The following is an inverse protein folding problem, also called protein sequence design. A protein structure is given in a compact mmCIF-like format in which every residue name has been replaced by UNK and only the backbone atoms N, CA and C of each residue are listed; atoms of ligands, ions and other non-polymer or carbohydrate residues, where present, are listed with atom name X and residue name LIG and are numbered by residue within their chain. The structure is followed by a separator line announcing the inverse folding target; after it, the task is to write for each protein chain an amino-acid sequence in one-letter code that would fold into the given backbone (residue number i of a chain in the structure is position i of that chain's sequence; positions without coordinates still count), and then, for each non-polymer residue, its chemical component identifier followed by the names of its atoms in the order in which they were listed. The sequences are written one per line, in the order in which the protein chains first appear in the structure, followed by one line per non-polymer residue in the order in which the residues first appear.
data_IF_432037482792
#
_entry.id   IF_432037482792
#
_cell.length_a   1.000
_cell.length_b   1.000
_cell.length_c   1.000
_cell.angle_alpha   90.00
_cell.angle_beta   90.00
_cell.angle_gamma   90.00
#
_symmetry.space_group_name_H-M   'P 1'
#
loop_
_entity.id
_entity.type
_entity.pdbx_description
1 polymer ?
#
# COMPACT_ATOMS: atom_id res chain seq x y z
N UNK A 1 -6.99 11.62 13.41
CA UNK A 1 -7.99 10.81 12.75
C UNK A 1 -7.48 9.73 12.19
N UNK A 2 -8.07 8.59 12.58
CA UNK A 2 -7.98 7.05 12.31
C UNK A 2 -8.30 7.23 11.14
N UNK A 3 -6.93 6.70 10.09
CA UNK A 3 -7.51 6.64 8.76
C UNK A 3 -8.48 5.38 8.30
N UNK A 4 -9.04 6.19 7.33
CA UNK A 4 -10.28 5.10 6.70
C UNK A 4 -9.48 4.09 6.44
N UNK A 5 -11.19 2.71 5.62
CA UNK A 5 -10.15 1.71 5.25
C UNK A 5 -9.45 1.59 3.90
N UNK A 6 -8.64 0.85 4.38
CA UNK A 6 -7.86 0.45 2.75
C UNK A 6 -8.35 0.59 1.33
N UNK A 7 -7.78 1.24 0.45
CA UNK A 7 -8.22 1.34 -0.88
C UNK A 7 -8.16 -0.17 -1.63
N UNK A 8 -9.41 -0.37 -2.52
CA UNK A 8 -9.21 -1.41 -2.64
C UNK A 8 -8.24 -2.01 -3.61
N UNK A 9 -7.54 -3.72 -3.76
CA UNK A 9 -6.52 -3.99 -4.26
C UNK A 9 -6.43 -3.50 -6.17
N UNK A 10 -7.88 -3.73 -6.76
CA UNK A 10 -7.69 -3.37 -8.44
C UNK A 10 -7.78 -1.74 -8.15
N UNK A 11 -8.00 -0.86 -7.20
CA UNK A 11 -7.64 0.45 -7.49
C UNK A 11 -6.38 1.11 -6.92
N UNK A 12 -5.70 -0.03 -6.05
CA UNK A 12 -4.21 -0.04 -6.08
C UNK A 12 -2.98 -0.13 -7.19
N UNK A 13 -3.50 -0.85 -7.98
CA UNK A 13 -2.94 -2.11 -8.87
C UNK A 13 -3.38 -0.37 -10.24
N UNK A 14 -4.80 0.14 -10.11
CA UNK A 14 -4.69 0.71 -11.08
C UNK A 14 -4.16 2.17 -10.66
N UNK A 15 -3.67 2.32 -9.88
CA UNK A 15 -3.38 3.74 -9.61
C UNK A 15 -1.28 3.03 -10.09
N UNK A 16 -0.73 2.43 -9.42
CA UNK A 16 0.54 1.65 -9.88
C UNK A 16 0.42 1.85 -11.50
N UNK A 17 -0.59 1.23 -12.05
CA UNK A 17 -0.12 0.88 -13.41
C UNK A 17 -0.24 2.25 -14.32
N UNK A 18 -1.11 3.47 -14.09
CA UNK A 18 -1.21 4.88 -14.40
C UNK A 18 0.26 5.19 -14.54
N UNK A 19 1.43 4.72 -13.16
CA UNK A 19 2.77 5.72 -13.08
C UNK A 19 3.81 4.65 -13.64
N UNK A 20 3.33 3.75 -13.65
CA UNK A 20 4.46 2.34 -14.66
C UNK A 20 4.02 2.84 -16.76
N UNK A 21 2.75 2.84 -16.75
CA UNK A 21 2.53 2.84 -17.90
C UNK A 21 2.28 4.02 -19.01
N UNK A 22 1.94 5.35 -18.21
CA UNK A 22 1.52 6.62 -18.74
C UNK A 22 2.68 7.01 -18.15
N UNK A 23 3.54 7.00 -17.13
CA UNK A 23 4.26 7.88 -16.20
C UNK A 23 3.82 9.10 -15.82
N UNK A 24 2.58 9.15 -15.46
CA UNK A 24 1.57 9.97 -14.14
C UNK A 24 2.56 10.39 -13.06
N UNK A 25 2.07 11.36 -12.54
CA UNK A 25 2.93 11.84 -11.61
C UNK A 25 1.87 11.74 -10.13
N UNK A 26 1.74 11.72 -9.10
CA UNK A 26 0.57 11.61 -8.29
C UNK A 26 -0.58 12.71 -8.08
N UNK A 27 0.11 13.82 -8.05
CA UNK A 27 -1.50 15.10 -8.97
C UNK A 27 -1.68 14.80 -9.96
N UNK A 28 -1.37 14.60 -10.80
CA UNK A 28 -1.84 13.72 -12.67
C UNK A 28 -3.08 13.06 -12.14
N UNK A 29 -2.41 11.82 -11.37
CA UNK A 29 -2.97 10.66 -11.10
C UNK A 29 -4.50 10.96 -9.97
N UNK A 30 -4.01 11.58 -9.28
CA UNK A 30 -5.37 12.71 -7.95
C UNK A 30 -6.57 13.24 -9.34
N UNK A 31 -6.28 14.26 -9.77
CA UNK A 31 -7.23 15.27 -10.84
C UNK A 31 -7.46 14.18 -11.83
N UNK A 32 -7.02 13.72 -12.43
CA UNK A 32 -8.27 13.17 -13.67
C UNK A 32 -8.55 11.66 -13.50
N UNK A 33 -7.60 10.54 -12.28
CA UNK A 33 -7.69 9.28 -12.03
C UNK A 33 -8.98 9.23 -11.05
N UNK A 34 -8.79 9.73 -10.04
CA UNK A 34 -9.00 9.37 -8.70
C UNK A 34 -9.13 11.01 -7.41
N UNK A 35 -10.20 11.53 -8.05
CA UNK A 35 -10.09 12.84 -7.08
C UNK A 35 -11.20 12.60 -6.04
N UNK A 36 -11.66 11.87 -5.60
CA UNK A 36 -12.54 11.36 -4.15
C UNK A 36 -10.73 11.09 -3.18
N UNK A 37 -9.88 10.56 -4.20
CA UNK A 37 -8.68 9.70 -2.80
C UNK A 37 -8.03 10.71 -3.03
N UNK A 38 -7.37 11.17 -1.27
CA UNK A 38 -6.79 12.07 -0.98
C UNK A 38 -5.16 11.55 -1.52
N UNK A 39 -4.34 12.42 -2.18
CA UNK A 39 -2.97 12.41 -2.70
C UNK A 39 -2.32 11.79 -1.66
N UNK A 40 -1.96 12.12 -0.62
CA UNK A 40 -1.32 11.56 0.31
C UNK A 40 -1.10 9.85 0.36
N UNK A 41 -2.70 8.93 0.15
CA UNK A 41 -3.50 7.98 0.20
C UNK A 41 -2.22 7.62 -1.21
N UNK A 42 -2.73 8.42 -2.13
CA UNK A 42 -1.92 7.79 -3.49
C UNK A 42 -0.81 7.65 -3.67
N UNK A 43 0.11 8.93 -3.01
CA UNK A 43 1.74 8.50 -2.61
C UNK A 43 1.64 7.70 -1.87
N UNK A 44 1.38 7.53 -1.02
CA UNK A 44 1.30 5.86 0.22
C UNK A 44 0.93 4.97 -0.66
N UNK A 45 0.49 4.68 -1.59
CA UNK A 45 0.03 2.97 -2.17
C UNK A 45 1.15 3.37 -3.33
N UNK A 46 1.80 4.18 -3.97
CA UNK A 46 2.86 4.32 -5.13
C UNK A 46 4.33 4.07 -4.16
N UNK A 47 4.38 4.31 -3.04
CA UNK A 47 5.65 3.98 -2.07
C UNK A 47 5.57 2.47 -1.93
N UNK A 48 4.24 2.02 -1.38
CA UNK A 48 4.55 0.41 -1.24
C UNK A 48 4.24 -0.51 -2.60
N UNK A 49 3.83 0.40 -3.49
CA UNK A 49 4.05 -0.54 -4.59
C UNK A 49 5.11 -1.73 -4.90
N UNK A 50 6.59 -1.09 -4.52
CA UNK A 50 7.96 -1.97 -4.81
C UNK A 50 7.73 -2.88 -3.23
N UNK A 51 6.63 -2.77 -2.04
CA UNK A 51 6.43 -3.68 -1.82
C UNK A 51 5.58 -4.63 -1.62
N UNK A 52 4.59 -4.59 -2.23
CA UNK A 52 3.74 -5.50 -2.57
C UNK A 52 3.80 -5.91 -4.04
N UNK A 53 4.07 -7.43 -4.00
CA UNK A 53 3.21 -7.57 -4.85
C UNK A 53 2.17 -7.98 -5.85
N UNK A 54 1.95 -7.56 -6.89
CA UNK A 54 0.42 -7.13 -7.36
C UNK A 54 -0.88 -6.49 -6.69
N UNK A 55 -0.63 -5.79 -5.82
CA UNK A 55 -1.15 -4.77 -5.35
C UNK A 55 -1.47 -5.64 -3.49
N UNK A 56 -1.16 -6.74 -3.57
CA UNK A 56 -1.82 -7.29 -2.24
C UNK A 56 -1.35 -6.73 -0.83
N UNK A 57 -2.00 -6.60 0.20
CA UNK A 57 -1.57 -6.10 1.23
C UNK A 57 -0.99 -7.06 1.59
N UNK A 58 -0.09 -6.39 2.58
CA UNK A 58 0.95 -7.46 3.22
C UNK A 58 0.48 -7.23 4.70
N UNK A 59 0.08 -8.57 5.45
CA UNK A 59 -0.58 -8.79 6.80
C UNK A 59 0.30 -8.12 7.88
N UNK A 60 -0.28 -7.30 8.73
CA UNK A 60 0.53 -6.83 9.89
C UNK A 60 1.27 -7.89 10.71
N UNK A 61 2.31 -8.15 10.72
CA UNK A 61 3.32 -8.30 11.47
C UNK A 61 2.95 -8.65 12.97
N UNK A 62 1.76 -9.76 13.35
CA UNK A 62 1.41 -10.08 14.88
C UNK A 62 2.03 -9.82 15.92
N UNK A 63 1.96 -10.23 17.09
CA UNK A 63 2.30 -9.51 18.57
C UNK A 63 3.54 -10.82 18.24
N UNK A 64 4.11 -10.78 18.39
CA UNK A 64 5.46 -11.50 18.26
C UNK A 64 5.28 -13.00 19.22
N UNK A 65 5.56 -13.83 19.15
CA UNK A 65 5.03 -14.96 19.99
C UNK A 65 6.15 -15.48 21.16
N UNK A 66 5.66 -15.56 22.57
CA UNK A 66 6.31 -15.64 23.56
C UNK A 66 7.34 -16.53 23.40
N UNK A 67 8.61 -15.98 23.38
CA UNK A 67 10.09 -17.18 23.31
C UNK A 67 9.41 -18.20 24.28
N UNK A 68 9.29 -19.33 23.97
CA UNK A 68 9.60 -20.74 24.74
C UNK A 68 10.97 -21.05 25.08
N UNK A 69 11.23 -21.35 26.69
CA UNK A 69 12.74 -21.92 27.08
C UNK A 69 13.50 -22.44 26.12
N UNK A 70 12.97 -23.61 25.11
CA UNK A 70 13.85 -24.10 23.58
C UNK A 70 14.22 -23.14 22.80
N UNK A 71 13.69 -22.51 22.67
CA UNK A 71 13.99 -21.07 21.58
C UNK A 71 15.64 -20.31 22.25
N UNK A 72 15.79 -19.93 23.81
CA UNK A 72 16.99 -19.86 25.01
C UNK A 72 18.05 -20.24 24.19
N UNK A 73 18.04 -21.35 23.80
CA UNK A 73 19.62 -22.34 23.34
C UNK A 73 19.92 -21.99 22.65
N UNK A 74 19.68 -21.84 21.60
CA UNK A 74 19.95 -21.51 20.12
C UNK A 74 20.51 -20.22 19.85
#
# INVERSE_FOLDING_TARGET
MPRGPELAPYIRERICELKRSAKWGAKRIQKYAFPNIPLSTIHYTLRQDTKRCHGVSIARSGAPRKLTEEDRDR
#
